data_IF_742854547015
#
_entry.id   IF_742854547015
#
_cell.length_a   1.000
_cell.length_b   1.000
_cell.length_c   1.000
_cell.angle_alpha   90.00
_cell.angle_beta   90.00
_cell.angle_gamma   90.00
#
_symmetry.space_group_name_H-M   'P 1'
#
loop_
_entity.id
_entity.type
_entity.pdbx_description
1 polymer ?
#
# COMPACT_ATOMS: atom_id res chain seq x y z
N UNK A 1 36.65 -21.73 8.86
CA UNK A 1 35.28 -20.60 8.14
C UNK A 1 34.32 -20.85 8.63
N UNK A 2 33.76 -19.59 9.66
CA UNK A 2 32.77 -19.12 10.68
C UNK A 2 31.48 -19.40 10.02
N UNK A 3 30.65 -20.49 10.44
CA UNK A 3 29.25 -20.71 9.59
C UNK A 3 28.67 -19.28 9.32
N UNK A 4 27.75 -19.35 8.62
CA UNK A 4 26.84 -17.85 8.13
C UNK A 4 25.87 -17.67 9.16
N UNK A 5 25.72 -16.60 9.20
CA UNK A 5 24.56 -15.79 10.48
C UNK A 5 23.41 -16.51 10.33
N UNK A 6 23.08 -17.05 9.50
CA UNK A 6 21.64 -18.11 9.22
C UNK A 6 22.34 -19.72 9.79
N UNK A 7 23.14 -20.04 8.97
CA UNK A 7 23.82 -21.96 9.56
C UNK A 7 24.05 -21.59 11.25
N UNK A 8 24.21 -21.07 11.29
CA UNK A 8 24.32 -20.92 13.04
C UNK A 8 22.61 -20.81 13.76
N UNK A 9 21.73 -20.64 13.35
CA UNK A 9 20.40 -20.67 13.68
C UNK A 9 19.73 -19.38 14.10
N UNK A 10 20.51 -18.15 13.44
CA UNK A 10 19.90 -16.77 14.19
C UNK A 10 19.01 -16.81 13.15
N UNK A 11 18.26 -15.77 13.15
CA UNK A 11 16.66 -15.45 12.32
C UNK A 11 17.09 -13.53 12.65
N UNK A 12 16.67 -12.49 11.37
CA UNK A 12 16.48 -11.54 11.40
C UNK A 12 14.64 -11.25 12.58
N UNK A 13 14.21 -10.94 12.84
CA UNK A 13 13.13 -10.29 13.70
C UNK A 13 12.12 -9.64 12.70
N UNK A 14 11.04 -9.89 12.76
CA UNK A 14 9.91 -9.11 12.15
C UNK A 14 10.13 -7.69 12.21
N UNK A 15 10.47 -6.90 13.46
CA UNK A 15 10.72 -5.63 14.29
C UNK A 15 11.88 -4.91 13.30
N UNK A 16 12.94 -5.54 13.40
CA UNK A 16 14.30 -5.36 11.95
C UNK A 16 13.71 -4.55 11.17
N UNK A 17 13.28 -5.98 10.50
CA UNK A 17 12.70 -5.79 8.86
C UNK A 17 10.94 -4.73 9.07
N UNK A 18 10.65 -3.83 9.49
CA UNK A 18 9.89 -3.19 9.47
C UNK A 18 11.00 -1.93 9.70
N UNK A 19 11.52 -1.97 10.86
CA UNK A 19 12.47 -0.80 10.49
C UNK A 19 13.82 -0.15 9.76
N UNK A 20 14.06 -1.81 8.65
CA UNK A 20 15.01 -1.40 7.68
C UNK A 20 13.84 -0.61 6.40
N UNK A 21 12.89 -1.36 6.54
CA UNK A 21 11.90 -0.05 5.62
C UNK A 21 11.90 0.84 6.22
N UNK A 22 11.36 1.19 6.90
CA UNK A 22 11.12 2.51 7.16
C UNK A 22 12.15 3.63 7.21
N UNK A 23 13.75 2.99 7.40
CA UNK A 23 15.29 4.15 7.50
C UNK A 23 15.00 4.14 6.18
N UNK A 24 14.86 3.07 5.02
CA UNK A 24 14.79 3.34 3.67
C UNK A 24 14.14 4.53 3.37
N UNK A 25 12.58 4.40 3.94
CA UNK A 25 11.98 5.38 3.00
C UNK A 25 12.34 6.99 3.76
N UNK A 26 12.42 6.91 4.69
CA UNK A 26 13.08 8.19 5.89
C UNK A 26 14.67 8.44 4.82
N UNK A 27 15.45 7.86 4.33
CA UNK A 27 16.54 8.09 3.08
C UNK A 27 16.12 8.24 2.23
N UNK A 28 15.04 8.26 1.66
CA UNK A 28 14.47 8.32 0.61
C UNK A 28 15.08 7.09 -0.54
N UNK A 29 15.38 5.79 -0.08
CA UNK A 29 15.98 4.86 -1.00
C UNK A 29 15.10 3.52 -1.15
N UNK A 30 13.76 3.44 -1.22
CA UNK A 30 12.96 2.53 -1.36
C UNK A 30 13.15 1.05 -2.11
N UNK A 31 14.06 1.55 -3.09
CA UNK A 31 14.19 0.42 -4.17
C UNK A 31 15.45 -0.06 -3.10
N UNK A 32 16.06 0.26 -2.70
CA UNK A 32 17.04 -0.54 -1.86
C UNK A 32 16.03 -1.81 -0.85
N UNK A 33 15.24 -1.27 -0.61
CA UNK A 33 14.61 -2.23 0.77
C UNK A 33 14.16 -3.63 -0.42
N UNK A 34 13.28 -2.79 -1.66
CA UNK A 34 12.70 -3.81 -2.56
C UNK A 34 13.43 -4.97 -3.30
N UNK A 35 15.06 -4.68 -3.41
CA UNK A 35 16.31 -5.29 -3.84
C UNK A 35 16.45 -6.48 -2.60
N UNK A 36 16.11 -5.96 -1.21
CA UNK A 36 16.99 -6.53 -0.16
C UNK A 36 15.76 -8.15 -0.03
N UNK A 37 14.56 -7.47 -0.08
CA UNK A 37 13.37 -8.22 -0.09
C UNK A 37 13.00 -8.97 -1.04
N UNK A 38 13.14 -8.31 -2.07
CA UNK A 38 13.56 -9.56 -3.80
C UNK A 38 14.69 -10.39 -3.56
N UNK A 39 15.32 -10.73 -2.66
CA UNK A 39 16.31 -11.60 -2.49
C UNK A 39 16.30 -12.43 -0.99
N UNK A 40 15.27 -12.65 -0.89
CA UNK A 40 15.44 -13.48 1.00
C UNK A 40 16.02 -14.81 0.97
N UNK A 41 16.82 -15.28 -0.16
CA UNK A 41 17.82 -16.20 -0.05
C UNK A 41 19.25 -15.44 0.05
N UNK A 42 19.49 -14.47 0.11
CA UNK A 42 20.78 -14.09 0.46
C UNK A 42 20.61 -12.90 1.68
N UNK A 43 19.34 -12.51 2.01
CA UNK A 43 19.38 -11.41 3.22
C UNK A 43 18.96 -11.74 4.31
N UNK A 44 18.05 -13.54 4.07
CA UNK A 44 17.27 -13.96 5.07
C UNK A 44 16.05 -12.67 5.62
N UNK A 45 15.81 -11.89 5.16
CA UNK A 45 15.03 -10.52 6.09
C UNK A 45 13.72 -10.83 5.92
N UNK A 46 12.74 -11.59 6.76
CA UNK A 46 11.42 -11.81 6.58
C UNK A 46 10.49 -10.17 6.26
N UNK A 47 9.66 -10.07 5.57
CA UNK A 47 8.86 -9.12 5.15
C UNK A 47 7.43 -9.32 5.75
N UNK A 48 7.21 -8.15 6.61
CA UNK A 48 5.92 -8.33 7.67
C UNK A 48 4.83 -7.28 6.81
N UNK A 49 3.50 -7.99 7.16
CA UNK A 49 2.44 -6.93 6.87
C UNK A 49 2.41 -5.14 6.38
N UNK A 50 2.69 -4.62 8.01
CA UNK A 50 3.52 -3.58 7.99
C UNK A 50 4.07 -3.09 7.28
N UNK A 51 5.52 -3.85 6.85
CA UNK A 51 6.67 -3.29 6.43
C UNK A 51 6.06 -3.49 4.75
N UNK A 52 5.25 -4.26 4.22
CA UNK A 52 5.04 -4.28 3.16
C UNK A 52 4.03 -3.52 2.08
N UNK A 53 3.48 -2.85 3.23
CA UNK A 53 2.47 -1.74 3.33
C UNK A 53 3.07 -0.56 3.07
N UNK A 54 3.85 -0.64 4.13
CA UNK A 54 5.27 0.90 4.44
C UNK A 54 6.08 0.84 2.89
N UNK A 55 6.72 -0.33 2.12
CA UNK A 55 7.15 -0.41 1.02
C UNK A 55 6.54 0.09 0.30
N UNK A 56 5.35 -0.13 -0.33
CA UNK A 56 4.13 0.01 -0.90
C UNK A 56 3.47 1.36 -1.16
N UNK A 57 3.61 2.01 0.37
CA UNK A 57 3.26 3.77 0.43
C UNK A 57 4.44 4.58 -0.40
N UNK A 58 5.91 3.81 0.31
CA UNK A 58 6.97 4.78 -0.44
C UNK A 58 7.07 4.67 -1.91
N UNK A 59 6.88 3.77 -2.71
CA UNK A 59 7.31 3.05 -4.13
C UNK A 59 5.77 3.45 -4.92
N UNK A 60 4.66 3.44 -4.17
CA UNK A 60 3.51 4.29 -5.09
C UNK A 60 3.40 5.50 -5.83
N UNK A 61 4.05 6.39 -5.05
CA UNK A 61 4.24 7.27 -5.72
C UNK A 61 5.19 8.25 -6.21
N UNK A 62 6.31 7.74 -6.12
CA UNK A 62 7.32 8.24 -7.03
C UNK A 62 7.93 7.40 -7.66
N UNK A 63 7.83 5.84 -7.73
CA UNK A 63 8.32 5.06 -8.69
C UNK A 63 7.42 4.72 -9.34
N UNK A 64 8.07 4.05 -11.02
CA UNK A 64 7.68 3.29 -12.14
C UNK A 64 6.46 2.32 -11.66
N UNK A 65 5.64 1.75 -11.93
CA UNK A 65 4.68 0.99 -11.60
C UNK A 65 5.18 -0.30 -11.54
N UNK A 66 6.19 -0.93 -12.31
CA UNK A 66 7.11 -2.14 -12.21
C UNK A 66 7.40 -2.38 -10.99
N UNK A 67 7.71 -1.36 -10.22
CA UNK A 67 8.49 -1.51 -8.83
C UNK A 67 6.97 -1.90 -7.80
N UNK A 68 6.05 -1.16 -8.16
CA UNK A 68 4.87 -1.44 -7.29
C UNK A 68 4.37 -2.99 -7.81
N UNK A 69 4.21 -3.25 -8.69
CA UNK A 69 4.28 -4.66 -9.34
C UNK A 69 4.75 -5.91 -8.86
N UNK A 70 6.41 -5.43 -8.66
CA UNK A 70 6.85 -6.53 -7.98
C UNK A 70 7.03 -6.55 -6.26
N UNK A 71 6.44 -5.05 -5.87
CA UNK A 71 6.28 -5.02 -4.36
C UNK A 71 5.13 -5.94 -3.94
N UNK A 72 4.18 -5.95 -5.08
CA UNK A 72 2.80 -6.73 -4.70
C UNK A 72 2.96 -7.76 -4.82
N UNK A 73 3.71 -8.65 -6.28
CA UNK A 73 4.48 -10.23 -5.90
C UNK A 73 4.90 -10.77 -4.77
N UNK A 74 5.71 -9.86 -3.93
CA UNK A 74 6.43 -9.99 -2.90
C UNK A 74 5.08 -10.43 -1.71
N UNK A 75 4.24 -10.46 -1.80
CA UNK A 75 3.20 -10.20 -0.70
C UNK A 75 2.55 -11.80 -0.62
N UNK A 76 3.10 -12.37 -1.87
CA UNK A 76 2.99 -13.85 -2.53
C UNK A 76 3.79 -14.62 -1.86
N UNK A 77 5.78 -14.11 -2.25
CA UNK A 77 6.71 -14.67 -1.98
C UNK A 77 6.84 -14.80 0.19
N UNK A 78 6.19 -13.82 0.49
CA UNK A 78 6.40 -13.99 2.10
C UNK A 78 5.33 -14.38 2.68
N UNK A 79 4.22 -15.05 2.28
CA UNK A 79 2.69 -15.63 2.40
C UNK A 79 2.50 -14.72 3.58
N UNK A 80 2.24 -13.31 2.75
CA UNK A 80 1.37 -12.32 3.37
C UNK A 80 0.11 -12.64 2.64
N UNK A 81 -1.19 -11.97 3.57
CA UNK A 81 -2.27 -11.10 2.94
C UNK A 81 -2.17 -10.71 0.92
N UNK A 82 -2.85 -11.34 0.51
CA UNK A 82 -2.60 -10.68 -1.18
C UNK A 82 -3.60 -9.42 -0.89
N UNK A 83 -2.48 -8.49 -1.83
CA UNK A 83 -2.77 -6.83 -2.19
C UNK A 83 -4.55 -7.10 -2.14
N UNK A 84 -5.10 -7.52 -2.91
CA UNK A 84 -6.46 -7.76 -3.10
C UNK A 84 -7.20 -8.01 -1.75
N UNK A 85 -6.43 -8.25 -1.47
CA UNK A 85 -7.48 -8.25 0.46
C UNK A 85 -7.09 -7.34 1.85
N UNK A 86 -6.02 -6.84 1.08
CA UNK A 86 -5.47 -5.92 2.23
C UNK A 86 -6.04 -4.69 1.49
N UNK A 87 -7.11 -3.82 2.28
CA UNK A 87 -7.54 -2.50 2.06
C UNK A 87 -6.62 -1.23 1.79
N UNK A 88 -5.46 -1.40 2.43
CA UNK A 88 -4.29 -0.58 2.07
C UNK A 88 -3.49 -0.19 1.07
N UNK A 89 -3.06 -1.63 0.99
CA UNK A 89 -2.33 -2.04 0.18
C UNK A 89 -3.36 -1.95 -1.48
N UNK A 90 -4.12 -2.69 -1.59
CA UNK A 90 -4.88 -2.53 -2.79
C UNK A 90 -5.20 -1.07 -3.21
N UNK A 91 -5.61 -0.12 -2.09
CA UNK A 91 -6.03 0.98 -2.38
C UNK A 91 -4.53 2.17 -3.27
N UNK A 92 -3.76 1.60 -2.33
CA UNK A 92 -2.07 2.17 -2.85
C UNK A 92 -1.97 1.85 -4.51
N UNK A 93 -2.23 0.38 -4.42
CA UNK A 93 -2.09 -0.48 -6.04
C UNK A 93 -2.87 0.20 -7.36
N UNK A 94 -3.99 0.31 -6.82
CA UNK A 94 -5.01 0.47 -7.55
C UNK A 94 -4.60 2.12 -8.06
N UNK A 95 -4.84 2.92 -7.08
CA UNK A 95 -4.08 4.41 -7.01
C UNK A 95 -3.20 4.61 -8.51
N UNK A 96 -1.79 3.21 -8.13
CA UNK A 96 -0.69 3.58 -8.42
C UNK A 96 -1.00 3.08 -10.22
N UNK A 97 -1.57 2.38 -10.26
CA UNK A 97 -2.03 1.63 -11.63
C UNK A 97 -3.13 2.73 -12.78
N UNK A 98 -3.86 3.85 -11.69
CA UNK A 98 -4.59 5.11 -12.25
C UNK A 98 -3.42 5.92 -12.72
N UNK A 99 -2.57 6.19 -11.90
CA UNK A 99 -1.37 7.04 -12.27
C UNK A 99 -0.63 7.16 -13.21
N UNK A 100 -0.52 5.50 -13.42
CA UNK A 100 0.46 5.49 -14.70
C UNK A 100 -0.32 5.25 -16.00
N UNK A 101 -1.68 4.96 -15.72
CA UNK A 101 -2.11 5.10 -17.33
C UNK A 101 -1.87 4.72 -18.62
N UNK A 102 -1.41 3.30 -18.37
CA UNK A 102 -1.18 2.26 -19.46
C UNK A 102 -2.76 1.86 -19.56
N UNK A 103 -2.39 1.15 -21.05
CA UNK A 103 -3.12 0.27 -21.26
C UNK A 103 -3.54 -1.00 -20.31
N UNK A 104 -2.36 -1.45 -19.80
CA UNK A 104 -1.96 -2.62 -19.14
C UNK A 104 -2.49 -2.32 -17.64
N UNK A 105 -2.19 -1.13 -16.93
CA UNK A 105 -2.31 -0.89 -15.62
C UNK A 105 -3.85 -0.46 -15.14
N UNK A 106 -4.28 -0.10 -16.45
CA UNK A 106 -5.86 0.54 -16.70
C UNK A 106 -6.62 -0.84 -16.84
N UNK A 107 -6.11 -2.15 -17.11
CA UNK A 107 -6.88 -3.12 -17.21
C UNK A 107 -7.15 -4.29 -15.90
N UNK A 108 -5.78 -3.99 -14.98
CA UNK A 108 -5.91 -4.59 -13.75
C UNK A 108 -6.40 -3.71 -12.77
N UNK A 109 -6.44 -2.36 -13.32
CA UNK A 109 -6.75 -1.14 -11.84
C UNK A 109 -8.59 -1.50 -11.80
N UNK A 110 -9.07 -1.13 -13.08
CA UNK A 110 -10.53 -1.66 -13.11
C UNK A 110 -10.83 -3.15 -12.71
N UNK A 111 -9.87 -4.70 -13.33
CA UNK A 111 -10.25 -5.21 -12.64
C UNK A 111 -10.05 -5.59 -10.87
N UNK A 112 -9.53 -4.71 -10.08
CA UNK A 112 -9.58 -4.67 -8.47
C UNK A 112 -10.52 -3.68 -8.13
N UNK A 113 -11.09 -2.43 -8.53
CA UNK A 113 -11.90 -1.39 -8.59
C UNK A 113 -12.82 -2.77 -7.61
N UNK A 114 -13.90 -3.67 -7.89
CA UNK A 114 -14.88 -4.58 -7.69
C UNK A 114 -14.44 -5.12 -5.84
N UNK A 115 -13.23 -5.42 -6.31
CA UNK A 115 -12.40 -5.60 -5.00
C UNK A 115 -12.46 -4.81 -3.98
N UNK A 116 -11.82 -3.77 -4.32
CA UNK A 116 -11.98 -2.29 -3.49
C UNK A 116 -13.14 -1.98 -2.97
N UNK A 117 -14.19 -1.97 -3.57
CA UNK A 117 -15.64 -1.70 -3.66
C UNK A 117 -16.10 -2.83 -2.25
N UNK A 118 -15.92 -3.97 -2.75
CA UNK A 118 -15.93 -5.34 -1.95
C UNK A 118 -16.15 -5.23 0.04
N UNK A 119 -14.33 -4.44 -0.37
CA UNK A 119 -13.84 -4.56 0.78
C UNK A 119 -14.32 -3.57 1.84
N UNK A 120 -14.46 -2.41 0.78
CA UNK A 120 -15.44 -1.28 1.73
C UNK A 120 -16.60 -1.19 2.54
N UNK A 121 -17.39 -2.18 1.59
CA UNK A 121 -18.87 -2.55 2.12
C UNK A 121 -18.52 -3.29 3.53
N UNK A 122 -17.77 -3.85 3.87
CA UNK A 122 -17.42 -4.89 4.52
C UNK A 122 -16.51 -3.83 5.85
N UNK A 123 -15.62 -3.44 5.31
CA UNK A 123 -14.62 -2.33 6.44
C UNK A 123 -15.49 -1.05 7.49
N UNK A 124 -15.63 -1.31 8.66
CA UNK A 124 -16.32 -0.19 8.75
C UNK A 124 -15.64 1.44 8.65
N UNK A 125 -16.32 2.37 8.84
CA UNK A 125 -15.67 3.64 8.28
C UNK A 125 -14.51 3.70 9.10
N UNK A 126 -13.35 4.32 8.94
CA UNK A 126 -11.67 4.50 9.07
C UNK A 126 -11.53 6.23 9.34
N UNK A 127 -12.12 6.40 10.86
CA UNK A 127 -11.72 7.76 10.84
C UNK A 127 -10.36 8.23 11.26
N UNK A 128 -9.69 9.29 10.23
CA UNK A 128 -8.16 10.04 10.51
C UNK A 128 -8.48 10.67 11.79
N UNK A 129 -7.56 10.36 12.69
CA UNK A 129 -7.61 11.47 13.91
C UNK A 129 -7.06 13.17 13.31
N UNK A 130 -7.04 14.13 13.83
CA UNK A 130 -6.91 15.31 13.75
C UNK A 130 -5.40 15.26 14.40
N UNK A 131 -4.98 14.48 15.26
CA UNK A 131 -4.17 14.77 16.28
C UNK A 131 -2.67 14.30 15.79
N UNK A 132 -1.78 14.61 15.85
CA UNK A 132 -0.24 14.84 15.24
C UNK A 132 0.36 12.92 15.26
N UNK A 133 0.03 12.45 16.59
CA UNK A 133 0.33 11.41 17.62
C UNK A 133 -0.29 10.33 16.83
N UNK A 134 -1.62 10.19 16.95
CA UNK A 134 -2.71 9.60 16.48
C UNK A 134 -2.30 9.40 14.75
N UNK A 135 -2.29 9.99 14.17
CA UNK A 135 -1.64 10.15 12.64
C UNK A 135 -0.44 8.79 12.55
N UNK A 136 0.26 9.63 13.51
CA UNK A 136 1.89 8.37 13.51
C UNK A 136 1.55 7.13 13.87
N UNK A 137 0.30 7.03 14.57
CA UNK A 137 0.32 5.92 15.21
C UNK A 137 -0.25 4.64 14.36
N UNK A 138 -1.43 5.47 13.50
CA UNK A 138 -2.73 4.66 12.29
C UNK A 138 -2.20 5.32 10.90
N UNK A 139 -0.75 5.29 10.82
CA UNK A 139 -0.31 5.73 9.02
C UNK A 139 -1.40 4.90 8.20
N UNK A 140 -1.92 3.53 8.05
CA UNK A 140 -2.57 3.14 7.40
C UNK A 140 -3.75 4.28 7.31
N UNK A 141 -4.33 4.25 7.91
CA UNK A 141 -5.65 4.98 7.74
C UNK A 141 -5.21 6.57 6.92
N UNK A 142 -3.84 7.09 6.88
CA UNK A 142 -3.78 8.56 6.21
C UNK A 142 -3.47 7.73 4.87
N UNK A 143 -2.75 7.02 4.89
CA UNK A 143 -2.44 6.11 3.19
C UNK A 143 -3.57 5.79 2.76
N UNK A 144 -4.94 5.36 3.20
CA UNK A 144 -5.89 4.66 2.68
C UNK A 144 -6.78 5.96 2.46
N UNK A 145 -6.78 7.09 3.22
CA UNK A 145 -7.17 8.50 2.43
C UNK A 145 -6.68 9.18 1.77
N UNK A 146 -5.63 8.91 1.50
CA UNK A 146 -4.72 9.42 0.08
C UNK A 146 -4.72 8.53 -0.79
N UNK A 147 -4.77 7.76 -0.61
CA UNK A 147 -4.55 6.69 -2.00
C UNK A 147 -6.28 6.71 -2.43
N UNK A 148 -7.62 6.49 -1.75
CA UNK A 148 -9.04 7.09 -1.72
C UNK A 148 -9.04 7.68 -2.65
N UNK A 149 -8.73 9.36 -2.44
CA UNK A 149 -8.79 10.14 -3.02
C UNK A 149 -8.58 10.10 -4.51
N UNK A 150 -6.70 9.74 -4.86
CA UNK A 150 -6.41 9.30 -6.15
C UNK A 150 -7.31 8.60 -6.79
N UNK A 151 -8.03 7.28 -6.19
CA UNK A 151 -8.73 6.73 -6.65
C UNK A 151 -9.87 7.29 -7.48
N UNK A 152 -10.93 8.26 -6.81
CA UNK A 152 -11.75 9.17 -6.79
C UNK A 152 -11.97 9.67 -7.82
N UNK A 153 -10.78 10.40 -8.04
CA UNK A 153 -10.12 11.47 -8.87
C UNK A 153 -9.80 11.12 -10.29
N UNK A 154 -9.36 9.70 -10.34
CA UNK A 154 -9.04 8.78 -11.59
C UNK A 154 -10.42 8.59 -12.26
N UNK A 155 -11.48 7.90 -10.91
CA UNK A 155 -12.43 7.50 -11.38
C UNK A 155 -13.67 8.08 -12.00
N UNK A 156 -13.56 9.70 -11.25
CA UNK A 156 -14.13 10.53 -11.93
C UNK A 156 -13.75 11.34 -13.63
N UNK A 157 -12.60 11.48 -13.78
CA UNK A 157 -11.99 11.47 -14.75
C UNK A 157 -12.32 11.04 -15.77
N UNK A 158 -12.48 9.44 -15.82
CA UNK A 158 -12.95 8.32 -16.47
C UNK A 158 -13.73 8.45 -16.88
N UNK A 159 -15.05 8.07 -16.07
CA UNK A 159 -16.69 8.01 -15.87
C UNK A 159 -17.04 9.28 -16.16
N UNK A 160 -16.67 9.89 -15.91
CA UNK A 160 -17.38 11.57 -15.74
C UNK A 160 -18.39 11.82 -14.74
N UNK A 161 -18.44 10.77 -13.91
CA UNK A 161 -19.33 10.55 -12.72
C UNK A 161 -18.67 10.24 -11.44
N UNK A 162 -18.96 10.36 -10.16
CA UNK A 162 -18.80 10.22 -9.23
C UNK A 162 -19.02 8.85 -8.57
N UNK A 163 -18.27 8.27 -8.16
CA UNK A 163 -18.55 6.79 -7.34
C UNK A 163 -19.83 6.77 -5.99
N UNK A 164 -20.41 6.73 -5.97
CA UNK A 164 -21.53 6.89 -4.77
C UNK A 164 -20.98 5.99 -3.64
N UNK A 165 -20.42 4.49 -4.13
CA UNK A 165 -20.05 3.97 -3.10
C UNK A 165 -19.16 4.46 -2.32
N UNK A 166 -17.83 4.71 -3.12
CA UNK A 166 -16.64 5.53 -2.75
C UNK A 166 -16.81 6.86 -1.95
N UNK A 167 -17.75 7.79 -2.67
CA UNK A 167 -17.74 8.98 -1.75
C UNK A 167 -18.65 8.48 -0.69
N UNK A 168 -19.25 7.55 0.22
CA UNK A 168 -20.48 7.69 1.14
C UNK A 168 -19.28 7.07 2.08
N UNK A 169 -18.35 6.10 1.89
CA UNK A 169 -17.69 5.40 2.42
C UNK A 169 -16.78 6.25 3.39
N UNK A 170 -16.09 7.03 2.31
CA UNK A 170 -15.32 8.55 2.59
C UNK A 170 -15.67 9.63 3.27
N UNK A 171 -17.15 9.77 3.06
CA UNK A 171 -17.97 11.04 4.34
C UNK A 171 -18.49 10.49 5.61
N UNK A 172 -18.60 8.79 5.28
CA UNK A 172 -18.89 8.29 7.03
C UNK A 172 -17.26 8.22 7.35
N UNK A 173 -16.06 7.92 7.13
CA UNK A 173 -14.78 8.06 7.46
C UNK A 173 -13.78 8.97 7.72
N UNK A 174 -14.83 10.38 7.39
CA UNK A 174 -14.35 11.78 7.63
C UNK A 174 -13.89 11.98 6.97
N UNK A 175 -13.11 11.49 6.05
CA UNK A 175 -12.54 12.06 4.67
C UNK A 175 -12.43 13.01 4.22
N UNK A 176 -13.79 13.25 3.85
CA UNK A 176 -14.50 14.49 3.02
C UNK A 176 -15.83 15.08 3.94
N UNK A 177 -16.24 16.74 3.48
CA UNK A 177 -17.23 16.99 3.85
C UNK A 177 -18.07 16.53 2.48
N UNK A 178 -19.41 16.98 2.59
CA UNK A 178 -20.55 16.70 1.80
C UNK A 178 -20.54 17.71 0.39
N UNK A 179 -19.56 19.05 1.28
CA UNK A 179 -19.40 20.10 0.44
C UNK A 179 -18.09 19.92 -0.50
N UNK A 180 -17.26 18.99 -0.12
CA UNK A 180 -15.96 19.51 -0.63
C UNK A 180 -16.07 18.36 -1.87
N UNK A 181 -15.07 19.31 -3.05
CA UNK A 181 -14.93 18.86 -4.37
C UNK A 181 -14.13 17.74 -4.41
N UNK A 182 -12.89 17.49 -3.15
CA UNK A 182 -11.84 16.07 -3.60
C UNK A 182 -11.71 15.59 -2.24
#
# INVERSE_FOLDING_TARGET
MFPGWKESGNAFDGALSELFVRRCEELSCPLLALKVFGNFSKYNLPLTLPGAQLLMHSLHVEHPIETVITTSALYNTYNLRPVAQDLASCAMFVAACFKHNSKDSIKVANALVPHLQAMLGKVRALPVSTNSTEKALNKPNVWIKWALKKVDKALFVRNGQREEWLRDWRMKSGHITEASAF
#
